data_IF_847557541272
#
_entry.id   IF_847557541272
#
_cell.length_a   1.000
_cell.length_b   1.000
_cell.length_c   1.000
_cell.angle_alpha   90.00
_cell.angle_beta   90.00
_cell.angle_gamma   90.00
#
_symmetry.space_group_name_H-M   'P 1'
#
loop_
_entity.id
_entity.type
_entity.pdbx_description
1 polymer ?
#
# COMPACT_ATOMS: atom_id res chain seq x y z
N UNK A 1 -9.45 2.02 6.67
CA UNK A 1 -9.63 3.00 6.05
C UNK A 1 -11.50 3.54 6.04
N UNK A 2 -12.13 5.12 6.06
CA UNK A 2 -13.16 5.48 6.73
C UNK A 2 -14.08 4.83 5.02
N UNK A 3 -15.16 4.25 5.11
CA UNK A 3 -16.39 3.94 4.11
C UNK A 3 -16.39 4.99 2.78
N UNK A 4 -16.40 4.49 1.63
CA UNK A 4 -16.15 5.12 0.38
C UNK A 4 -16.95 4.42 -0.34
N UNK A 5 -17.32 5.25 -1.16
CA UNK A 5 -18.58 4.89 -2.25
C UNK A 5 -17.99 5.85 -3.83
N UNK A 6 -18.31 5.10 -5.25
CA UNK A 6 -18.51 5.53 -5.80
C UNK A 6 -19.72 6.18 -6.73
N UNK A 7 -19.44 7.51 -6.72
CA UNK A 7 -21.31 8.01 -7.11
C UNK A 7 -20.87 8.58 -8.27
N UNK A 8 -22.19 8.87 -9.20
CA UNK A 8 -22.13 9.04 -10.22
C UNK A 8 -22.97 10.88 -10.32
N UNK A 9 -22.44 11.88 -11.07
CA UNK A 9 -23.04 12.98 -11.56
C UNK A 9 -22.82 13.21 -12.84
N UNK A 10 -24.08 13.68 -13.26
CA UNK A 10 -23.79 13.94 -14.66
C UNK A 10 -23.10 13.13 -15.77
N UNK A 11 -23.52 11.87 -15.75
CA UNK A 11 -22.23 10.37 -16.30
C UNK A 11 -21.03 10.37 -15.81
N UNK A 12 -20.56 11.38 -14.70
CA UNK A 12 -19.46 10.89 -14.53
C UNK A 12 -19.16 10.53 -12.88
N UNK A 13 -18.21 9.20 -12.79
CA UNK A 13 -18.33 8.61 -11.41
C UNK A 13 -17.36 9.79 -10.45
N UNK A 14 -17.91 9.97 -9.35
CA UNK A 14 -16.83 10.85 -8.48
C UNK A 14 -16.23 9.49 -7.00
N UNK A 15 -15.39 9.97 -6.46
CA UNK A 15 -15.20 8.93 -5.45
C UNK A 15 -15.23 9.98 -4.27
N UNK A 16 -16.27 9.22 -3.61
CA UNK A 16 -16.80 10.02 -2.06
C UNK A 16 -16.45 9.10 -0.80
N UNK A 17 -15.62 9.44 0.07
CA UNK A 17 -15.27 9.41 0.87
C UNK A 17 -15.61 10.03 2.64
N UNK A 18 -16.23 9.52 4.00
CA UNK A 18 -16.74 9.75 4.96
C UNK A 18 -15.03 10.59 5.79
N UNK A 19 -15.47 11.86 5.95
CA UNK A 19 -14.25 12.57 6.51
C UNK A 19 -14.29 12.23 7.86
N UNK A 20 -12.84 11.82 8.42
CA UNK A 20 -12.67 10.61 10.05
C UNK A 20 -12.54 12.25 10.97
N UNK A 21 -11.85 13.32 10.18
CA UNK A 21 -11.82 14.59 11.05
C UNK A 21 -12.81 15.52 11.74
N UNK A 22 -13.91 14.56 11.08
CA UNK A 22 -15.49 15.35 11.93
C UNK A 22 -16.05 14.31 12.30
N UNK A 23 -16.69 15.09 13.23
CA UNK A 23 -17.72 14.04 14.26
C UNK A 23 -19.30 15.27 14.45
N UNK A 24 -20.03 15.04 13.04
CA UNK A 24 -21.18 15.75 12.35
C UNK A 24 -20.33 17.34 12.47
N UNK A 25 -20.65 18.01 12.69
CA UNK A 25 -20.31 20.12 12.38
C UNK A 25 -18.98 20.06 13.20
N UNK A 26 -18.80 19.51 14.02
CA UNK A 26 -17.19 19.39 14.83
C UNK A 26 -15.87 18.91 14.36
N UNK A 27 -14.63 19.88 14.44
CA UNK A 27 -13.51 19.52 13.57
C UNK A 27 -12.95 18.75 15.29
N UNK A 28 -12.03 17.80 14.42
CA UNK A 28 -11.12 16.97 15.25
C UNK A 28 -9.88 17.50 15.00
N UNK A 29 -9.61 17.64 15.80
CA UNK A 29 -7.10 18.30 15.96
C UNK A 29 -6.78 16.88 15.33
N UNK A 30 -6.18 17.71 14.40
CA UNK A 30 -5.70 16.64 13.39
C UNK A 30 -4.81 17.13 12.62
N UNK A 31 -3.40 16.56 12.45
CA UNK A 31 -1.77 16.69 12.12
C UNK A 31 -1.40 15.30 11.33
N UNK A 32 -0.88 16.08 10.33
CA UNK A 32 0.44 15.66 9.51
C UNK A 32 1.11 14.84 10.11
N UNK A 33 1.83 13.87 9.61
CA UNK A 33 3.01 12.95 10.32
C UNK A 33 4.32 13.88 9.49
N UNK A 34 3.96 14.97 8.42
CA UNK A 34 4.73 16.15 7.97
C UNK A 34 5.00 17.24 8.97
N UNK A 35 3.41 17.33 9.46
CA UNK A 35 3.55 18.62 10.79
C UNK A 35 4.20 17.99 12.11
N UNK A 36 3.72 17.14 12.15
CA UNK A 36 4.78 16.67 13.41
C UNK A 36 5.55 16.46 13.49
N UNK A 37 6.81 16.09 12.52
CA UNK A 37 8.18 15.98 12.65
C UNK A 37 8.74 15.83 11.27
N UNK A 38 8.56 17.25 10.84
CA UNK A 38 8.93 17.56 9.25
C UNK A 38 10.52 16.66 9.10
N UNK A 39 11.17 15.95 9.94
CA UNK A 39 12.47 15.91 9.63
C UNK A 39 12.39 14.17 8.83
N UNK A 40 11.27 14.02 9.46
CA UNK A 40 10.97 11.99 9.25
C UNK A 40 10.61 12.08 8.25
N UNK A 41 11.48 11.27 7.10
CA UNK A 41 11.34 10.43 5.80
C UNK A 41 11.43 8.84 5.98
N UNK A 42 11.24 8.00 6.83
CA UNK A 42 10.81 6.65 6.89
C UNK A 42 9.37 6.18 7.75
N UNK A 43 9.30 4.58 7.81
CA UNK A 43 8.90 4.39 8.35
C UNK A 43 8.86 4.15 9.42
N UNK A 44 10.31 3.90 10.05
CA UNK A 44 10.73 3.88 11.46
C UNK A 44 10.62 5.01 11.95
N UNK A 45 10.76 6.16 11.53
CA UNK A 45 10.49 7.31 12.15
C UNK A 45 8.89 7.67 12.44
N UNK A 46 8.02 7.07 11.65
CA UNK A 46 6.76 7.44 11.80
C UNK A 46 6.48 6.18 13.17
N UNK A 47 7.08 5.41 12.86
CA UNK A 47 7.07 4.49 14.43
C UNK A 47 6.96 5.19 15.76
N UNK A 48 8.69 5.71 15.69
CA UNK A 48 9.31 6.58 16.53
C UNK A 48 8.05 7.77 17.00
N UNK A 49 7.70 8.40 15.73
CA UNK A 49 6.39 9.20 16.46
C UNK A 49 5.03 8.66 17.24
N UNK A 50 4.73 7.56 16.85
CA UNK A 50 3.66 6.74 17.36
C UNK A 50 3.87 6.44 18.60
N UNK A 51 5.23 6.03 19.47
CA UNK A 51 5.17 5.67 20.66
C UNK A 51 5.83 6.94 21.20
N UNK A 52 6.08 8.03 20.67
CA UNK A 52 6.09 9.65 21.36
C UNK A 52 4.79 10.25 21.83
N UNK A 53 3.90 9.74 20.70
CA UNK A 53 2.72 10.76 21.67
C UNK A 53 1.90 9.24 22.06
N UNK A 54 2.33 8.03 22.44
CA UNK A 54 2.21 7.06 23.51
C UNK A 54 0.53 6.37 22.99
N UNK A 55 0.36 6.27 21.02
CA UNK A 55 -0.08 5.23 20.42
C UNK A 55 -0.35 3.97 20.89
N UNK A 56 -1.63 3.13 21.16
CA UNK A 56 -1.72 1.38 21.06
C UNK A 56 -0.81 0.90 20.22
N UNK A 57 -0.67 -0.36 20.22
CA UNK A 57 -0.01 -1.48 19.79
C UNK A 57 -0.46 -1.59 18.48
N UNK A 58 -1.64 -1.84 18.22
CA UNK A 58 -2.46 -1.96 17.35
C UNK A 58 -2.30 -0.58 16.16
N UNK A 59 -2.08 0.17 16.78
CA UNK A 59 -1.75 1.36 16.03
C UNK A 59 -0.46 1.48 15.14
N UNK A 60 0.68 0.83 15.68
CA UNK A 60 1.71 0.71 15.02
C UNK A 60 1.83 -0.48 14.02
N UNK A 61 0.91 -1.68 14.65
CA UNK A 61 0.47 -2.68 13.25
C UNK A 61 -0.11 -1.97 12.41
N UNK A 62 -0.77 -1.24 12.63
CA UNK A 62 -1.70 -1.13 11.52
C UNK A 62 -0.30 0.29 10.84
N UNK A 63 0.35 1.28 11.35
CA UNK A 63 1.25 1.65 10.30
C UNK A 63 2.26 0.14 9.23
N UNK A 64 2.24 -0.48 10.34
CA UNK A 64 3.06 -1.85 9.67
C UNK A 64 2.34 -2.31 8.53
N UNK A 65 1.31 -2.57 8.26
CA UNK A 65 -0.16 -3.07 7.53
C UNK A 65 -0.23 -2.03 6.38
N UNK A 66 0.03 -0.80 6.69
CA UNK A 66 -0.15 0.30 5.52
C UNK A 66 1.57 0.43 4.55
N UNK A 67 2.56 -0.03 5.51
CA UNK A 67 4.11 -0.05 4.84
C UNK A 67 3.93 -1.30 3.33
N UNK A 68 3.30 -2.48 4.34
CA UNK A 68 3.01 -4.00 3.47
C UNK A 68 1.94 -3.19 2.28
N UNK A 69 0.84 -3.31 2.87
CA UNK A 69 0.05 -2.78 1.63
C UNK A 69 0.72 -1.46 0.25
N UNK A 70 1.38 -0.75 0.78
CA UNK A 70 2.07 0.40 -0.04
C UNK A 70 3.11 -0.59 -1.10
N UNK A 71 3.96 -1.30 -0.45
CA UNK A 71 4.93 -2.16 -1.05
C UNK A 71 3.95 -3.00 -2.04
N UNK A 72 3.16 -3.67 -1.62
CA UNK A 72 2.83 -5.23 -2.39
C UNK A 72 1.31 -3.91 -3.63
N UNK A 73 1.20 -3.38 -3.21
CA UNK A 73 0.33 -2.70 -4.32
C UNK A 73 0.73 -1.75 -5.09
N UNK A 74 1.80 -1.27 -5.07
CA UNK A 74 3.06 -0.13 -5.84
C UNK A 74 1.93 1.34 -5.65
N UNK A 75 1.56 1.16 -4.23
CA UNK A 75 1.09 2.74 -4.05
C UNK A 75 3.05 3.11 -3.10
N UNK A 76 3.44 3.79 -4.58
CA UNK A 76 4.94 4.50 -3.89
C UNK A 76 4.33 5.82 -3.78
N UNK A 77 3.50 6.53 -3.80
CA UNK A 77 3.44 8.24 -3.40
C UNK A 77 2.41 8.40 -1.65
N UNK A 78 3.48 7.37 -1.25
CA UNK A 78 3.42 7.00 0.04
C UNK A 78 4.13 7.99 1.43
N UNK A 79 3.97 9.17 1.08
CA UNK A 79 4.85 10.36 1.21
C UNK A 79 3.82 10.78 2.80
N UNK A 80 4.99 11.54 4.08
CA UNK A 80 4.31 11.44 4.88
C UNK A 80 3.46 12.32 5.30
N UNK A 81 2.78 13.28 4.49
CA UNK A 81 1.46 13.82 4.51
C UNK A 81 0.17 12.68 4.66
N UNK A 82 0.49 11.61 3.73
CA UNK A 82 -0.20 10.43 3.52
C UNK A 82 -0.28 9.83 4.83
N UNK A 83 0.37 10.36 5.71
CA UNK A 83 -0.30 10.16 7.77
C UNK A 83 -0.31 10.77 8.58
N UNK A 84 -1.21 10.72 9.21
CA UNK A 84 -1.97 11.53 10.16
C UNK A 84 -2.51 10.98 11.54
N UNK A 85 -2.53 11.94 12.41
CA UNK A 85 -2.81 11.58 13.75
C UNK A 85 -4.17 12.71 14.11
N UNK A 86 -5.12 11.98 15.03
CA UNK A 86 -6.42 12.57 15.37
C UNK A 86 -6.16 12.51 16.59
N UNK A 87 -6.16 13.65 17.82
CA UNK A 87 -6.46 14.02 18.96
C UNK A 87 -8.34 14.06 19.51
N UNK A 88 -8.42 13.27 20.31
CA UNK A 88 -9.51 13.54 21.17
C UNK A 88 -9.58 14.56 21.89
N UNK A 89 -10.77 15.06 22.56
CA UNK A 89 -11.11 15.89 23.43
C UNK A 89 -9.89 15.48 25.49
N UNK A 90 -10.06 14.46 25.41
CA UNK A 90 -8.71 14.03 26.33
C UNK A 90 -7.62 14.20 26.24
N UNK A 91 -7.11 14.57 24.99
CA UNK A 91 -5.84 14.88 24.32
C UNK A 91 -5.26 13.75 24.23
N UNK A 92 -5.71 12.58 24.06
CA UNK A 92 -5.21 11.14 23.54
C UNK A 92 -5.20 11.28 21.75
N UNK A 93 -3.64 10.57 21.42
CA UNK A 93 -3.57 10.64 19.61
C UNK A 93 -3.85 9.13 19.10
N UNK A 94 -4.46 9.15 18.22
CA UNK A 94 -4.58 7.86 17.43
C UNK A 94 -3.67 7.97 15.70
N UNK A 95 -3.65 6.87 15.16
CA UNK A 95 -3.51 7.26 14.00
C UNK A 95 -4.53 6.81 13.29
N UNK A 96 -4.95 8.06 12.39
CA UNK A 96 -5.89 8.58 11.49
C UNK A 96 -6.56 6.81 10.70
N UNK A 97 -7.79 6.99 10.28
CA UNK A 97 -7.90 5.69 9.29
C UNK A 97 -7.18 6.01 8.26
N UNK A 98 -6.59 5.35 7.16
CA UNK A 98 -6.10 5.59 5.49
C UNK A 98 -6.47 5.73 4.74
N UNK A 99 -6.21 6.97 3.90
CA UNK A 99 -6.37 7.81 3.13
C UNK A 99 -5.39 7.94 2.06
N UNK A 100 -5.94 8.17 0.83
CA UNK A 100 -5.03 8.49 -0.50
C UNK A 100 -3.94 7.17 -0.63
N UNK A 101 -4.76 5.99 -0.53
CA UNK A 101 -4.26 4.72 -1.40
C UNK A 101 -4.30 4.56 -2.55
N UNK A 102 -3.38 4.91 -3.73
CA UNK A 102 -3.08 4.99 -4.51
C UNK A 102 -2.32 4.08 -5.32
N UNK A 103 -2.75 3.37 -6.88
CA UNK A 103 -1.98 2.70 -7.63
C UNK A 103 -1.06 3.78 -8.15
N UNK A 104 0.03 3.41 -8.48
CA UNK A 104 1.08 4.74 -9.21
C UNK A 104 1.12 3.65 -10.46
N UNK A 105 0.81 4.86 -11.46
CA UNK A 105 0.74 4.53 -12.97
C UNK A 105 1.84 4.99 -13.82
N UNK A 106 3.01 4.54 -14.35
CA UNK A 106 4.03 5.04 -15.02
C UNK A 106 3.61 5.41 -16.33
N UNK A 107 3.55 6.74 -15.70
CA UNK A 107 2.88 7.00 -17.49
C UNK A 107 3.75 7.37 -19.10
N UNK A 108 5.08 6.66 -18.66
CA UNK A 108 5.72 6.23 -19.19
C UNK A 108 7.37 7.93 -19.43
N UNK A 109 7.37 7.92 -18.40
CA UNK A 109 8.75 9.10 -18.12
C UNK A 109 8.74 10.28 -17.69
N UNK A 110 7.92 10.46 -17.27
CA UNK A 110 7.75 11.62 -16.02
C UNK A 110 7.87 11.82 -14.73
N UNK A 111 7.59 10.56 -14.40
CA UNK A 111 8.06 9.81 -13.03
C UNK A 111 9.15 9.20 -13.08
N UNK A 112 10.74 9.34 -12.45
CA UNK A 112 11.67 8.50 -12.98
C UNK A 112 11.35 7.50 -11.93
N UNK A 113 12.00 6.63 -12.00
CA UNK A 113 11.53 4.91 -11.88
C UNK A 113 12.11 5.35 -9.81
N UNK A 114 10.99 6.39 -9.16
CA UNK A 114 11.34 6.73 -8.43
C UNK A 114 10.39 5.62 -7.19
N UNK A 115 11.10 5.11 -6.50
CA UNK A 115 10.87 4.77 -5.45
C UNK A 115 9.31 4.90 -4.28
N UNK A 116 9.34 4.04 -3.11
CA UNK A 116 8.84 4.99 -2.42
C UNK A 116 9.04 6.37 -2.00
N UNK A 117 7.98 6.70 -1.12
CA UNK A 117 8.66 8.11 -0.86
C UNK A 117 9.12 8.39 0.37
N UNK A 118 8.74 7.02 1.71
CA UNK A 118 9.26 6.70 2.86
C UNK A 118 10.44 5.76 2.60
N UNK A 119 11.32 5.83 3.55
CA UNK A 119 12.56 4.75 3.62
C UNK A 119 11.56 3.67 4.27
N UNK A 120 12.19 2.37 3.96
CA UNK A 120 12.26 1.38 4.85
C UNK A 120 13.70 0.69 4.97
N UNK A 121 14.15 0.48 6.32
CA UNK A 121 15.58 -0.14 6.40
C UNK A 121 16.55 0.89 5.28
N UNK A 122 16.77 2.02 5.31
CA UNK A 122 17.22 2.57 4.13
C UNK A 122 17.07 2.44 2.73
N UNK A 123 15.95 1.71 2.28
CA UNK A 123 15.65 1.32 1.01
C UNK A 123 14.49 2.37 0.33
N UNK A 124 14.40 2.70 -0.37
CA UNK A 124 12.84 3.57 -1.01
C UNK A 124 13.02 2.17 -2.11
N UNK A 125 13.51 1.33 -2.60
CA UNK A 125 13.45 0.36 -3.31
C UNK A 125 13.44 -1.63 -3.16
N UNK A 126 12.70 -1.97 -4.18
CA UNK A 126 13.08 -3.68 -3.89
C UNK A 126 12.89 -3.79 -2.29
N UNK A 127 11.82 -3.74 -1.24
CA UNK A 127 11.80 -3.93 -0.46
C UNK A 127 10.89 -5.42 0.18
N UNK A 128 12.00 -6.11 0.27
CA UNK A 128 11.89 -7.53 0.16
C UNK A 128 10.51 -7.79 1.34
N UNK A 129 10.66 -9.72 1.42
CA UNK A 129 9.86 -9.79 2.48
C UNK A 129 10.67 -9.84 3.33
N UNK A 130 11.98 -9.87 3.83
CA UNK A 130 13.00 -9.83 4.72
C UNK A 130 13.03 -8.76 5.40
N UNK A 131 13.33 -7.78 4.83
CA UNK A 131 12.94 -6.19 5.05
C UNK A 131 11.78 -5.73 5.54
N UNK A 132 10.44 -6.39 5.00
CA UNK A 132 9.11 -5.99 5.97
C UNK A 132 9.19 -7.06 7.49
N UNK A 133 10.21 -8.15 7.65
CA UNK A 133 10.16 -8.86 9.00
C UNK A 133 11.01 -8.25 9.74
N UNK A 134 12.15 -8.10 9.47
CA UNK A 134 13.00 -7.25 9.85
C UNK A 134 12.50 -5.59 11.12
N UNK A 135 12.46 -5.06 9.88
CA UNK A 135 11.23 -3.91 10.15
C UNK A 135 10.79 -3.98 11.15
N UNK A 136 9.83 -5.15 11.45
CA UNK A 136 8.99 -5.39 12.37
C UNK A 136 9.40 -5.71 13.32
N UNK A 137 10.49 -7.07 13.62
CA UNK A 137 11.41 -7.13 14.63
C UNK A 137 12.32 -5.85 15.15
N UNK A 138 12.85 -4.89 14.24
CA UNK A 138 13.81 -4.05 15.05
C UNK A 138 12.77 -2.51 15.89
N UNK A 139 11.38 -2.49 15.83
CA UNK A 139 10.55 -2.33 15.81
C UNK A 139 9.25 -2.57 16.84
N UNK A 140 9.65 -3.91 17.12
CA UNK A 140 8.89 -4.79 18.34
C UNK A 140 7.00 -4.70 17.96
N UNK A 141 7.19 -4.68 16.64
CA UNK A 141 5.77 -4.83 16.17
C UNK A 141 5.42 -6.38 16.24
N UNK A 142 4.32 -7.20 16.96
CA UNK A 142 3.78 -8.51 16.57
C UNK A 142 2.71 -8.67 15.71
N UNK A 143 2.90 -10.24 15.43
CA UNK A 143 2.44 -10.87 14.66
C UNK A 143 2.24 -10.07 12.88
N UNK A 144 3.87 -10.07 12.17
CA UNK A 144 4.34 -9.46 11.45
C UNK A 144 3.59 -10.09 10.13
N UNK A 145 3.85 -12.24 10.28
CA UNK A 145 3.62 -12.46 9.15
C UNK A 145 2.10 -12.82 9.33
N UNK A 146 1.53 -12.63 10.13
CA UNK A 146 -0.15 -12.39 10.03
C UNK A 146 -0.51 -11.26 8.97
N UNK A 147 -0.32 -10.18 9.51
CA UNK A 147 -0.71 -9.01 8.78
C UNK A 147 -0.10 -8.82 6.94
N UNK A 148 1.06 -9.59 7.07
CA UNK A 148 1.22 -9.86 5.82
C UNK A 148 0.56 -10.36 4.92
N UNK A 149 0.44 -11.81 5.56
CA UNK A 149 -0.96 -12.57 4.83
C UNK A 149 -2.15 -11.59 4.64
N UNK A 150 -2.70 -11.21 5.67
CA UNK A 150 -4.34 -10.36 5.31
C UNK A 150 -3.78 -9.27 4.42
N UNK A 151 -2.63 -8.79 4.01
CA UNK A 151 -2.81 -7.86 3.21
C UNK A 151 -2.85 -8.32 1.49
N UNK A 152 -1.70 -9.40 1.82
CA UNK A 152 -1.75 -10.41 0.31
C UNK A 152 -3.16 -10.92 0.20
N UNK A 153 -4.04 -11.95 1.07
CA UNK A 153 -4.92 -12.09 0.82
C UNK A 153 -6.08 -11.48 0.29
N UNK A 154 -6.44 -10.21 0.89
CA UNK A 154 -7.18 -8.45 0.66
C UNK A 154 -6.45 -8.33 -1.28
N UNK A 155 -5.39 -8.46 -1.41
CA UNK A 155 -4.65 -7.55 -2.97
C UNK A 155 -5.61 -8.92 -3.92
N UNK A 156 -5.46 -10.21 -3.61
CA UNK A 156 -6.10 -10.86 -4.50
C UNK A 156 -6.98 -10.84 -4.74
N UNK A 157 -7.75 -10.20 -3.96
CA UNK A 157 -9.11 -10.06 -4.18
C UNK A 157 -9.53 -8.72 -5.17
N UNK A 158 -8.56 -7.85 -5.96
CA UNK A 158 -8.07 -7.05 -6.14
C UNK A 158 -9.31 -7.01 -8.18
N UNK A 159 -8.70 -8.06 -8.80
CA UNK A 159 -9.71 -8.45 -9.48
C UNK A 159 -11.28 -8.56 -9.53
N UNK A 160 -11.80 -8.92 -9.06
CA UNK A 160 -13.15 -9.07 -8.72
C UNK A 160 -13.51 -7.74 -8.25
N UNK A 161 -12.91 -6.98 -6.77
CA UNK A 161 -13.30 -5.38 -6.50
C UNK A 161 -13.57 -4.73 -7.59
N UNK A 162 -12.38 -4.83 -8.06
CA UNK A 162 -12.16 -3.71 -9.78
C UNK A 162 -13.22 -4.04 -10.73
N UNK A 163 -13.63 -5.44 -11.31
CA UNK A 163 -14.63 -5.78 -11.76
C UNK A 163 -15.91 -5.21 -11.34
N UNK A 164 -16.32 -5.57 -10.57
CA UNK A 164 -17.56 -5.04 -9.60
C UNK A 164 -17.66 -3.48 -9.50
N UNK A 165 -16.78 -2.72 -9.20
CA UNK A 165 -16.48 -0.89 -10.17
C UNK A 165 -16.26 -0.53 -11.61
N UNK A 166 -16.54 -0.99 -12.04
CA UNK A 166 -16.55 -1.33 -13.61
C UNK A 166 -15.33 -0.57 -14.52
N UNK A 167 -14.17 -1.32 -13.39
CA UNK A 167 -12.81 -0.48 -14.01
C UNK A 167 -12.32 -1.05 -15.47
N UNK A 168 -11.92 -0.67 -16.49
CA UNK A 168 -11.57 -0.86 -17.53
C UNK A 168 -10.42 -1.93 -17.55
N UNK A 169 -10.29 -3.17 -18.11
CA UNK A 169 -9.96 -4.32 -18.32
C UNK A 169 -8.55 -4.23 -18.42
N UNK A 170 -8.10 -3.39 -19.18
CA UNK A 170 -6.47 -2.94 -19.35
C UNK A 170 -5.48 -2.24 -18.20
N UNK A 171 -6.28 -1.59 -16.95
CA UNK A 171 -6.18 -1.33 -16.20
C UNK A 171 -6.46 -2.43 -15.13
N UNK A 172 -7.33 -3.10 -15.12
CA UNK A 172 -7.00 -4.20 -14.22
C UNK A 172 -6.20 -5.55 -14.57
N UNK A 173 -5.79 -5.59 -15.67
CA UNK A 173 -4.89 -6.55 -15.74
C UNK A 173 -3.21 -5.60 -15.68
N UNK A 174 -3.33 -4.57 -15.94
CA UNK A 174 -1.80 -3.57 -15.57
C UNK A 174 -1.77 -4.28 -14.45
N UNK A 175 -2.50 -3.92 -13.25
CA UNK A 175 -2.35 -3.30 -12.15
C UNK A 175 -2.12 -4.72 -11.51
N UNK A 176 -3.22 -5.64 -11.73
CA UNK A 176 -2.78 -7.38 -11.20
C UNK A 176 -1.66 -7.58 -11.28
N UNK A 177 -0.81 -7.80 -12.40
CA UNK A 177 0.05 -8.31 -12.90
C UNK A 177 1.66 -7.38 -12.57
N UNK A 178 1.25 -5.94 -11.71
CA UNK A 178 2.30 -5.35 -10.64
C UNK A 178 1.70 -6.17 -9.44
N UNK A 179 0.49 -6.45 -8.88
CA UNK A 179 0.03 -7.20 -7.55
C UNK A 179 0.69 -8.55 -7.79
N UNK A 180 0.71 -9.10 -8.51
CA UNK A 180 0.98 -10.06 -8.56
C UNK A 180 3.02 -10.79 -8.78
N UNK A 181 3.33 -10.23 -9.18
CA UNK A 181 4.88 -9.72 -9.31
C UNK A 181 5.76 -9.41 -8.00
N UNK A 182 4.57 -8.55 -7.46
CA UNK A 182 5.05 -8.00 -5.65
C UNK A 182 5.04 -9.48 -5.08
N UNK A 183 3.90 -9.91 -4.97
CA UNK A 183 3.19 -11.34 -4.64
C UNK A 183 4.43 -12.81 -4.29
N UNK A 184 4.78 -12.79 -5.75
CA UNK A 184 5.52 -13.91 -5.79
C UNK A 184 7.38 -13.13 -5.72
N UNK A 185 7.61 -11.97 -5.69
CA UNK A 185 9.41 -11.58 -5.04
C UNK A 185 9.07 -12.19 -3.59
N UNK A 186 7.85 -11.80 -2.98
CA UNK A 186 7.78 -12.15 -1.58
C UNK A 186 7.76 -13.68 -1.38
N UNK A 187 7.37 -14.35 -2.26
CA UNK A 187 7.29 -15.92 -1.82
C UNK A 187 6.01 -15.96 -1.56
N UNK A 188 4.66 -15.52 -1.81
CA UNK A 188 3.25 -15.53 -1.33
C UNK A 188 2.68 -15.73 -2.05
N UNK A 189 2.92 -16.91 -3.26
CA UNK A 189 1.85 -16.97 -4.59
C UNK A 189 0.72 -17.84 -3.89
N UNK A 190 -0.30 -17.85 -4.62
CA UNK A 190 -1.00 -19.10 -4.53
C UNK A 190 -0.22 -20.58 -4.67
N UNK A 191 -0.35 -21.20 -3.58
CA UNK A 191 0.23 -22.97 -4.11
C UNK A 191 -0.94 -23.49 -5.06
N UNK A 192 -2.53 -23.52 -4.93
CA UNK A 192 -3.73 -23.64 -5.54
C UNK A 192 -3.28 -23.44 -7.45
N UNK A 193 -2.79 -22.05 -7.46
CA UNK A 193 -3.05 -21.69 -9.29
C UNK A 193 -1.03 -22.38 -9.66
N UNK A 194 -0.80 -23.19 -9.47
CA UNK A 194 1.22 -23.67 -10.21
C UNK A 194 0.42 -24.72 -10.76
N UNK A 195 -0.49 -25.18 -11.40
CA UNK A 195 -1.09 -26.06 -12.60
C UNK A 195 -1.68 -25.81 -13.61
N UNK A 196 -1.28 -24.73 -14.04
CA UNK A 196 -0.88 -24.15 -15.85
C UNK A 196 0.45 -24.17 -16.08
N UNK A 197 1.23 -25.26 -16.07
CA UNK A 197 2.33 -25.53 -16.82
C UNK A 197 2.12 -25.19 -18.55
N UNK A 198 2.70 -23.99 -18.60
CA UNK A 198 2.32 -23.69 -20.93
C UNK A 198 3.34 -24.84 -20.45
N UNK A 199 3.15 -25.95 -21.49
CA UNK A 199 3.99 -26.73 -22.30
C UNK A 199 4.16 -25.85 -23.67
N UNK A 200 5.53 -25.04 -23.47
CA UNK A 200 5.75 -24.45 -24.91
C UNK A 200 6.36 -25.84 -25.88
N UNK A 201 5.88 -26.15 -26.85
CA UNK A 201 5.69 -27.20 -27.64
C UNK A 201 7.18 -26.71 -28.35
N UNK A 202 8.18 -27.73 -28.63
CA UNK A 202 9.26 -27.39 -28.90
C UNK A 202 9.72 -27.48 -30.10
N UNK A 203 9.64 -26.28 -30.50
CA UNK A 203 10.54 -25.77 -32.77
C UNK A 203 11.67 -25.18 -32.07
N UNK A 204 12.20 -25.84 -32.41
CA UNK A 204 13.73 -25.68 -32.63
C UNK A 204 13.67 -24.53 -33.83
N UNK A 205 14.32 -23.40 -33.35
CA UNK A 205 14.44 -21.56 -34.49
C UNK A 205 16.28 -22.32 -35.28
N UNK A 206 16.46 -22.89 -36.23
CA UNK A 206 17.62 -22.71 -36.73
C UNK A 206 17.55 -21.72 -37.73
N UNK A 207 18.10 -21.02 -37.81
CA UNK A 207 19.06 -20.13 -39.05
C UNK A 207 17.87 -19.15 -39.54
N UNK A 208 17.86 -17.93 -39.36
CA UNK A 208 17.47 -16.89 -40.22
C UNK A 208 19.23 -15.78 -40.11
N UNK A 209 20.23 -16.02 -41.33
CA UNK A 209 20.96 -14.82 -41.72
C UNK A 209 20.22 -13.64 -42.57
N UNK A 210 21.07 -12.51 -41.70
CA UNK A 210 20.73 -11.40 -42.18
C UNK A 210 22.10 -11.31 -43.77
N UNK A 211 21.37 -10.90 -44.41
CA UNK A 211 21.87 -9.99 -45.54
C UNK A 211 21.48 -8.78 -45.59
#
# INVERSE_FOLDING_TARGET
MMPSRLYEIEGNRNFITKRFDRDGERKLHTQTLAAISPETDSYEGLIAVCRKLHLPETDCQEVFRRLVFNVLSNNTDDHTKNFSFVMDEAGLWRLSPAYDLTYIIDTGGYLPNTGHCMYVRSKLHHISYDDAIQFAKDNGIRRADAIIKEVADSLRKFREIAKRNEVQDRWISSIESAINAHLVSWGLEDKNNSSSSFEIDGKSCTDVRIE
#
